data_IF_752771123960
#
_entry.id   IF_752771123960
#
_cell.length_a   1.000
_cell.length_b   1.000
_cell.length_c   1.000
_cell.angle_alpha   90.00
_cell.angle_beta   90.00
_cell.angle_gamma   90.00
#
_symmetry.space_group_name_H-M   'P 1'
#
loop_
_entity.id
_entity.type
_entity.pdbx_description
1 polymer ?
#
# COMPACT_ATOMS: atom_id res chain seq x y z
N UNK A 1 -5.33 -22.09 -24.59
CA UNK A 1 -5.07 -20.89 -24.39
C UNK A 1 -4.06 -21.11 -23.47
N UNK A 2 -3.09 -20.06 -23.76
CA UNK A 2 -2.17 -19.67 -22.22
C UNK A 2 -2.35 -18.16 -21.52
N UNK A 3 -1.92 -17.66 -19.95
CA UNK A 3 -1.97 -16.18 -20.78
C UNK A 3 -0.34 -16.20 -20.91
N UNK A 4 -0.37 -14.57 -21.43
CA UNK A 4 0.56 -13.82 -21.57
C UNK A 4 1.62 -14.12 -19.70
N UNK A 5 2.87 -14.32 -20.08
CA UNK A 5 3.61 -14.88 -19.10
C UNK A 5 4.37 -13.90 -18.60
N UNK A 6 4.39 -13.07 -17.71
CA UNK A 6 4.69 -11.55 -17.42
C UNK A 6 5.22 -12.18 -15.49
N UNK A 7 4.95 -12.91 -15.28
CA UNK A 7 4.79 -13.41 -13.44
C UNK A 7 6.18 -14.79 -13.20
N UNK A 8 7.23 -14.57 -12.73
CA UNK A 8 7.97 -15.58 -12.11
C UNK A 8 6.70 -16.62 -10.68
N UNK A 9 6.01 -17.56 -11.46
CA UNK A 9 5.07 -18.50 -10.80
C UNK A 9 5.57 -19.02 -9.67
N UNK A 10 5.35 -19.47 -8.71
CA UNK A 10 5.56 -20.33 -7.64
C UNK A 10 4.36 -21.28 -8.08
N UNK A 11 5.08 -22.46 -7.97
CA UNK A 11 4.09 -23.69 -8.63
C UNK A 11 3.27 -24.35 -7.56
N UNK A 12 2.38 -23.06 -7.08
CA UNK A 12 1.26 -23.65 -5.70
C UNK A 12 0.17 -22.93 -6.28
N UNK A 13 -1.03 -23.61 -6.30
CA UNK A 13 -2.39 -23.41 -6.96
C UNK A 13 -3.02 -23.03 -5.51
N UNK A 14 -3.08 -21.98 -5.26
CA UNK A 14 -4.44 -21.76 -3.86
C UNK A 14 -5.91 -21.53 -4.44
N UNK A 15 -6.43 -22.49 -3.50
CA UNK A 15 -7.84 -22.07 -4.18
C UNK A 15 -8.82 -22.27 -2.82
N UNK A 16 -8.14 -22.03 -1.47
CA UNK A 16 -9.44 -21.34 -0.76
C UNK A 16 -8.25 -20.88 0.36
N UNK A 17 -8.85 -19.88 1.26
CA UNK A 17 -8.31 -18.99 1.83
C UNK A 17 -9.09 -18.27 2.92
N UNK A 18 -8.86 -18.71 4.41
CA UNK A 18 -9.57 -17.98 5.56
C UNK A 18 -8.67 -16.88 7.01
N UNK A 19 -8.74 -16.43 7.44
CA UNK A 19 -8.38 -14.87 7.89
C UNK A 19 -6.89 -14.84 7.45
N UNK A 20 -5.80 -15.40 8.16
CA UNK A 20 -4.43 -15.20 7.54
C UNK A 20 -3.74 -16.61 7.57
N UNK A 21 -4.62 -17.63 6.87
CA UNK A 21 -4.19 -19.16 6.53
C UNK A 21 -4.79 -19.11 4.64
N UNK A 22 -4.14 -19.68 3.67
CA UNK A 22 -4.47 -20.07 2.33
C UNK A 22 -3.94 -21.71 2.17
N UNK A 23 -5.08 -22.33 1.56
CA UNK A 23 -4.37 -23.46 1.23
C UNK A 23 -4.73 -24.08 -0.20
N UNK A 24 -3.67 -24.96 -0.73
CA UNK A 24 -3.78 -25.16 -1.93
C UNK A 24 -4.52 -26.37 -2.65
N UNK A 25 -4.62 -26.58 -3.55
CA UNK A 25 -5.31 -27.66 -4.60
C UNK A 25 -5.08 -29.44 -3.95
N UNK A 26 -3.97 -29.48 -2.83
CA UNK A 26 -3.68 -30.61 -2.36
C UNK A 26 -4.14 -30.24 -1.03
N UNK A 27 -4.76 -29.56 -0.54
CA UNK A 27 -5.60 -29.32 0.69
C UNK A 27 -4.52 -28.76 1.61
N UNK A 28 -2.94 -28.44 1.76
CA UNK A 28 -1.84 -27.94 1.92
C UNK A 28 -1.80 -27.07 2.33
N UNK A 29 -2.15 -26.65 3.86
CA UNK A 29 -2.26 -25.28 4.58
C UNK A 29 -1.38 -24.20 4.58
N UNK A 30 -0.77 -23.14 4.47
CA UNK A 30 -0.04 -22.12 4.32
C UNK A 30 -0.43 -20.97 5.27
N UNK A 31 0.57 -20.54 6.20
CA UNK A 31 0.67 -19.17 7.02
C UNK A 31 0.88 -17.79 5.93
N UNK A 32 -0.03 -17.15 6.06
CA UNK A 32 -0.35 -15.88 4.78
C UNK A 32 0.56 -14.63 5.60
N UNK A 33 2.21 -14.28 5.63
CA UNK A 33 2.34 -13.52 6.08
C UNK A 33 3.09 -12.15 5.11
N UNK A 34 2.34 -12.44 3.84
CA UNK A 34 2.21 -11.18 2.99
C UNK A 34 0.66 -10.75 2.23
N UNK A 35 -0.31 -11.44 2.69
CA UNK A 35 -1.48 -10.80 2.04
C UNK A 35 -1.77 -10.43 0.72
N UNK A 36 -1.03 -11.03 -0.09
CA UNK A 36 -0.80 -10.93 -1.71
C UNK A 36 -0.39 -9.24 -1.76
N UNK A 37 0.53 -9.08 -1.58
CA UNK A 37 0.98 -7.73 -1.85
C UNK A 37 0.16 -6.39 -0.47
N UNK A 38 0.21 -7.65 0.55
CA UNK A 38 -0.81 -5.94 1.40
C UNK A 38 -2.31 -5.65 0.68
N UNK A 39 -2.72 -6.63 0.46
CA UNK A 39 -4.18 -6.02 -0.29
C UNK A 39 -5.41 -6.99 0.71
N UNK A 40 -4.68 -7.92 1.36
CA UNK A 40 -5.70 -8.84 2.30
C UNK A 40 -5.19 -7.87 4.01
N UNK A 41 -6.32 -6.75 4.43
CA UNK A 41 -6.25 -6.01 5.37
C UNK A 41 -7.03 -6.76 6.79
N UNK A 42 -8.53 -7.23 6.62
CA UNK A 42 -8.84 -7.67 7.85
C UNK A 42 -9.13 -9.21 7.66
N UNK A 43 -7.98 -9.89 7.12
CA UNK A 43 -8.20 -11.46 6.60
C UNK A 43 -8.90 -11.79 5.67
N UNK A 44 -8.31 -13.06 5.01
CA UNK A 44 -9.09 -13.61 3.94
C UNK A 44 -10.02 -14.01 3.94
N UNK A 45 -11.79 -13.98 3.03
CA UNK A 45 -12.84 -14.44 3.22
C UNK A 45 -13.44 -14.03 4.56
N UNK A 46 -13.25 -12.56 5.13
CA UNK A 46 -13.83 -12.06 6.29
C UNK A 46 -15.17 -12.14 6.08
N UNK A 47 -15.76 -13.20 7.13
CA UNK A 47 -17.55 -13.50 7.21
C UNK A 47 -18.24 -12.28 6.88
N UNK A 48 -17.87 -11.07 7.40
CA UNK A 48 -18.90 -9.59 7.35
C UNK A 48 -18.41 -9.12 5.86
N UNK A 49 -17.26 -9.33 5.20
CA UNK A 49 -16.88 -8.63 4.36
C UNK A 49 -17.99 -9.59 3.28
N UNK A 50 -17.92 -11.03 3.19
CA UNK A 50 -18.34 -11.71 2.33
C UNK A 50 -20.35 -11.52 2.39
N UNK A 51 -20.78 -11.46 3.61
CA UNK A 51 -22.19 -10.94 3.65
C UNK A 51 -22.39 -9.58 2.58
N UNK A 52 -21.44 -8.83 3.09
CA UNK A 52 -22.06 -7.35 2.74
C UNK A 52 -21.88 -7.31 1.38
N UNK A 53 -20.83 -8.27 0.71
CA UNK A 53 -20.66 -8.13 -1.16
C UNK A 53 -21.96 -8.94 -1.37
N UNK A 54 -22.24 -10.06 -0.56
CA UNK A 54 -23.64 -10.94 -0.97
C UNK A 54 -24.75 -9.83 -1.02
N UNK A 55 -25.18 -9.16 0.21
CA UNK A 55 -26.39 -8.84 -0.08
C UNK A 55 -26.44 -7.40 -0.85
N UNK A 56 -25.69 -6.85 -1.49
CA UNK A 56 -25.07 -5.72 -2.60
C UNK A 56 -25.51 -6.75 -3.99
N UNK A 57 -24.85 -7.41 -3.84
CA UNK A 57 -25.19 -8.38 -5.39
C UNK A 57 -26.45 -8.55 -5.42
N UNK A 58 -27.39 -8.90 -4.45
CA UNK A 58 -28.69 -9.02 -4.64
C UNK A 58 -29.28 -7.98 -4.79
N UNK A 59 -29.31 -6.77 -4.18
CA UNK A 59 -29.96 -5.37 -4.71
C UNK A 59 -29.25 -4.93 -6.17
N UNK A 60 -27.81 -4.34 -6.16
CA UNK A 60 -27.58 -3.58 -7.53
C UNK A 60 -25.90 -4.02 -7.69
N UNK A 61 -25.70 -4.55 -8.66
CA UNK A 61 -24.10 -5.18 -8.75
C UNK A 61 -23.41 -3.95 -9.27
N UNK A 62 -24.04 -3.27 -10.18
CA UNK A 62 -23.18 -1.80 -11.25
C UNK A 62 -24.30 -0.91 -11.51
N UNK A 63 -24.01 0.44 -11.81
CA UNK A 63 -24.99 1.52 -12.67
C UNK A 63 -23.92 2.37 -12.65
N UNK A 64 -23.88 3.27 -13.96
CA UNK A 64 -23.20 4.17 -14.05
C UNK A 64 -22.88 5.66 -13.19
N UNK A 65 -22.02 6.34 -13.29
CA UNK A 65 -21.76 7.83 -12.24
C UNK A 65 -22.57 8.35 -12.83
N UNK A 66 -23.77 8.46 -13.64
CA UNK A 66 -24.37 9.67 -14.53
C UNK A 66 -25.89 9.63 -13.22
N UNK A 67 -25.82 8.63 -12.41
CA UNK A 67 -27.20 8.79 -11.04
C UNK A 67 -26.18 8.87 -9.80
N UNK A 68 -26.95 9.24 -8.59
CA UNK A 68 -26.97 9.07 -7.52
C UNK A 68 -26.49 8.00 -7.11
N UNK A 69 -25.44 7.22 -6.00
CA UNK A 69 -25.55 5.84 -5.53
C UNK A 69 -25.25 6.38 -4.29
N UNK A 70 -26.31 6.58 -2.70
CA UNK A 70 -25.93 6.77 -1.58
C UNK A 70 -24.62 6.01 -1.20
N UNK A 71 -24.63 4.56 -1.37
CA UNK A 71 -23.56 4.00 -1.15
C UNK A 71 -22.23 4.77 -1.01
N UNK A 72 -21.66 5.57 -2.19
CA UNK A 72 -20.87 6.34 -2.61
C UNK A 72 -20.54 7.47 -1.05
N UNK A 73 -21.21 7.95 -1.05
CA UNK A 73 -21.77 9.11 0.05
C UNK A 73 -21.42 8.39 1.36
N UNK A 74 -22.09 7.41 1.78
CA UNK A 74 -21.59 6.77 2.64
C UNK A 74 -20.25 6.05 3.13
N UNK A 75 -20.01 5.90 1.99
CA UNK A 75 -18.11 5.26 1.86
C UNK A 75 -17.36 6.39 2.40
N UNK A 76 -17.78 7.62 1.82
CA UNK A 76 -17.38 8.89 1.50
C UNK A 76 -17.18 9.12 2.85
N UNK A 77 -18.45 9.34 3.80
CA UNK A 77 -18.46 9.80 4.85
C UNK A 77 -17.42 8.60 6.15
N UNK A 78 -17.93 7.17 5.72
CA UNK A 78 -17.34 6.41 7.22
C UNK A 78 -15.35 6.84 6.75
N UNK A 79 -14.88 7.04 5.59
CA UNK A 79 -13.76 7.29 4.99
C UNK A 79 -13.28 8.47 5.83
N UNK A 80 -13.72 9.67 6.08
CA UNK A 80 -13.34 10.81 6.58
C UNK A 80 -13.11 10.66 7.80
N UNK A 81 -14.43 9.79 8.70
CA UNK A 81 -14.54 9.25 10.16
C UNK A 81 -13.35 9.06 10.49
N UNK A 82 -12.77 7.47 10.05
CA UNK A 82 -11.85 6.49 10.48
C UNK A 82 -10.47 7.43 9.93
N UNK A 83 -10.43 8.05 8.58
CA UNK A 83 -9.12 8.78 8.39
C UNK A 83 -8.99 10.08 8.95
N UNK A 84 -9.35 10.41 9.99
CA UNK A 84 -10.09 11.98 10.89
C UNK A 84 -9.43 13.00 9.57
N UNK A 85 -9.70 12.60 8.32
CA UNK A 85 -9.56 13.84 7.43
C UNK A 85 -10.89 14.18 7.06
N UNK A 86 -11.87 15.23 7.89
CA UNK A 86 -12.55 15.40 7.51
C UNK A 86 -12.94 16.34 6.91
N UNK A 87 -13.91 16.93 6.19
CA UNK A 87 -14.15 17.75 5.23
C UNK A 87 -12.89 17.13 3.35
N UNK A 88 -12.61 16.34 3.24
CA UNK A 88 -12.24 15.66 1.99
C UNK A 88 -13.17 15.09 1.48
N UNK A 89 -13.18 15.34 0.23
CA UNK A 89 -13.78 14.99 -1.05
C UNK A 89 -13.14 13.82 -1.41
N UNK A 90 -13.93 12.63 -1.50
CA UNK A 90 -13.86 11.47 -2.77
C UNK A 90 -13.98 11.13 -4.08
N UNK A 91 -13.08 10.69 -4.88
CA UNK A 91 -12.82 10.22 -5.83
C UNK A 91 -12.59 8.62 -6.15
N UNK A 92 -13.43 8.07 -6.74
CA UNK A 92 -13.36 6.82 -6.51
C UNK A 92 -13.02 6.20 -8.01
N UNK A 93 -12.07 4.91 -7.99
CA UNK A 93 -11.30 4.39 -8.86
C UNK A 93 -11.30 2.88 -8.75
N UNK A 94 -10.47 2.09 -9.73
CA UNK A 94 -10.76 0.58 -9.28
C UNK A 94 -9.15 0.08 -9.06
N UNK A 95 -7.90 1.01 -8.95
CA UNK A 95 -6.86 0.57 -8.97
C UNK A 95 -5.73 1.39 -8.34
N UNK A 96 -4.73 1.10 -7.33
CA UNK A 96 -4.19 1.83 -7.12
C UNK A 96 -3.27 2.75 -8.06
N UNK A 97 -3.02 2.51 -9.39
CA UNK A 97 -2.32 2.68 -10.69
C UNK A 97 -2.98 3.96 -10.97
N UNK A 98 -4.42 3.65 -11.28
CA UNK A 98 -5.98 5.10 -11.87
C UNK A 98 -5.62 5.86 -10.54
N UNK A 99 -5.71 5.46 -9.22
CA UNK A 99 -5.41 6.60 -8.17
C UNK A 99 -4.70 7.39 -7.89
N UNK A 100 -3.19 6.99 -8.25
CA UNK A 100 -1.95 7.54 -8.21
C UNK A 100 -2.00 8.68 -9.63
N UNK A 101 -2.32 8.34 -11.05
CA UNK A 101 -2.72 9.06 -12.12
C UNK A 101 -3.54 10.08 -11.68
N UNK A 102 -4.96 9.89 -11.18
CA UNK A 102 -5.92 10.55 -11.40
C UNK A 102 -5.68 11.75 -10.07
N UNK A 103 -4.69 11.42 -8.84
CA UNK A 103 -3.98 12.33 -8.12
C UNK A 103 -3.00 13.48 -8.62
N UNK A 104 -1.79 12.72 -9.60
CA UNK A 104 -0.94 13.52 -10.56
C UNK A 104 -1.91 14.39 -11.42
N UNK A 105 -2.67 13.78 -12.13
CA UNK A 105 -3.60 14.61 -13.18
C UNK A 105 -4.35 16.16 -12.65
N UNK A 106 -4.91 15.34 -11.38
CA UNK A 106 -5.41 16.37 -10.41
C UNK A 106 -4.70 17.95 -10.10
N UNK A 107 -3.45 17.30 -9.32
CA UNK A 107 -2.66 18.45 -9.15
C UNK A 107 -2.21 19.37 -10.20
N UNK A 108 -2.18 18.59 -11.45
CA UNK A 108 -1.29 19.59 -12.42
C UNK A 108 -2.71 20.22 -12.74
N UNK A 109 -4.11 19.66 -13.32
CA UNK A 109 -4.97 20.54 -13.33
C UNK A 109 -5.40 21.96 -12.19
N UNK A 110 -4.82 21.59 -11.10
CA UNK A 110 -5.15 22.60 -9.95
C UNK A 110 -4.25 23.31 -9.98
N UNK A 111 -2.69 23.33 -9.94
CA UNK A 111 -2.10 23.91 -10.48
C UNK A 111 -1.36 24.86 -11.74
N UNK A 112 -2.04 24.30 -12.63
CA UNK A 112 -1.59 24.53 -14.55
C UNK A 112 0.14 24.09 -14.46
N UNK A 113 0.97 23.67 -13.80
CA UNK A 113 2.05 23.02 -13.64
C UNK A 113 2.33 21.85 -14.57
N UNK A 114 3.41 21.48 -14.94
CA UNK A 114 3.43 20.05 -15.33
C UNK A 114 4.71 19.18 -14.45
N UNK A 115 5.67 19.83 -14.05
CA UNK A 115 6.68 18.84 -13.27
C UNK A 115 6.36 18.24 -11.74
N UNK A 116 6.26 17.02 -11.65
CA UNK A 116 6.33 16.22 -10.43
C UNK A 116 7.33 15.90 -9.58
N UNK A 117 7.62 16.16 -8.47
CA UNK A 117 8.67 15.36 -7.54
C UNK A 117 8.71 14.21 -7.46
N UNK A 118 9.29 12.99 -7.75
CA UNK A 118 9.00 11.88 -6.76
C UNK A 118 10.49 11.48 -6.17
N UNK A 119 10.79 10.24 -5.58
CA UNK A 119 12.09 9.79 -4.92
C UNK A 119 12.57 8.71 -5.50
N UNK A 120 13.78 8.26 -5.17
CA UNK A 120 14.48 6.80 -5.93
C UNK A 120 14.32 6.17 -5.05
N UNK A 121 13.58 4.54 -6.02
CA UNK A 121 12.99 3.01 -5.23
C UNK A 121 11.36 3.48 -5.17
N UNK A 122 11.01 4.82 -5.55
CA UNK A 122 9.37 4.80 -5.86
C UNK A 122 8.38 3.85 -6.46
N UNK A 123 7.39 3.14 -5.93
CA UNK A 123 6.97 2.65 -6.59
C UNK A 123 4.98 3.37 -6.83
N UNK A 124 4.57 3.70 -7.47
CA UNK A 124 3.32 4.36 -7.97
C UNK A 124 2.32 3.61 -8.81
N UNK A 125 2.89 2.84 -9.47
CA UNK A 125 1.76 1.67 -10.74
C UNK A 125 2.69 1.57 -11.64
N UNK A 126 1.96 1.26 -12.67
CA UNK A 126 2.19 0.47 -13.83
C UNK A 126 1.59 1.23 -15.29
N UNK A 127 0.95 2.46 -15.08
CA UNK A 127 -0.04 3.08 -16.31
C UNK A 127 1.21 4.40 -16.14
N UNK A 128 1.16 4.64 -17.57
CA UNK A 128 1.20 6.21 -18.23
C UNK A 128 2.19 6.79 -16.81
N UNK A 129 1.62 8.02 -16.58
CA UNK A 129 2.12 8.90 -15.41
C UNK A 129 2.78 8.09 -14.29
N UNK A 130 2.26 7.47 -13.30
CA UNK A 130 2.42 6.69 -12.24
C UNK A 130 3.60 5.56 -12.23
N UNK A 131 3.41 5.08 -13.57
CA UNK A 131 5.24 4.15 -13.89
C UNK A 131 5.79 5.31 -14.09
N UNK A 132 6.10 6.58 -14.84
CA UNK A 132 7.00 6.92 -15.25
C UNK A 132 7.43 7.90 -13.96
N UNK A 133 6.68 8.34 -13.02
CA UNK A 133 6.95 8.81 -11.21
C UNK A 133 7.55 7.30 -10.38
N UNK A 134 7.71 6.18 -11.15
CA UNK A 134 8.37 4.83 -10.47
C UNK A 134 9.69 4.69 -10.69
N UNK A 135 10.10 4.88 -9.65
CA UNK A 135 11.85 4.46 -9.66
C UNK A 135 12.34 3.65 -10.40
N UNK A 136 12.29 2.60 -11.50
CA UNK A 136 12.26 1.65 -12.54
C UNK A 136 12.52 1.47 -14.01
N UNK A 137 13.22 2.01 -14.53
CA UNK A 137 13.58 2.20 -15.98
C UNK A 137 12.75 0.42 -16.66
N UNK A 138 13.57 -0.52 -16.07
CA UNK A 138 12.94 -1.61 -16.72
C UNK A 138 11.49 -2.07 -17.19
N UNK A 139 10.45 -1.06 -16.64
CA UNK A 139 8.91 -1.20 -16.71
C UNK A 139 8.83 -0.14 -17.24
N UNK A 140 9.32 1.21 -17.69
CA UNK A 140 9.19 2.45 -18.52
C UNK A 140 8.75 1.70 -19.94
N UNK A 141 8.05 2.21 -20.86
CA UNK A 141 7.71 1.73 -21.75
C UNK A 141 8.60 2.89 -22.56
N UNK A 142 8.69 3.27 -23.73
CA UNK A 142 9.37 4.27 -24.40
C UNK A 142 8.10 5.22 -24.56
N UNK A 143 6.88 5.02 -24.86
CA UNK A 143 5.49 5.19 -24.67
C UNK A 143 5.32 6.63 -23.30
N UNK A 144 6.01 5.93 -22.18
CA UNK A 144 5.64 6.35 -21.06
C UNK A 144 6.64 7.34 -20.40
N UNK A 145 7.71 7.78 -21.20
CA UNK A 145 9.02 8.56 -20.70
C UNK A 145 8.40 10.08 -21.13
N UNK A 146 9.15 10.60 -20.07
CA UNK A 146 8.49 12.02 -20.18
C UNK A 146 9.75 12.85 -18.87
N UNK A 147 9.84 13.87 -19.38
CA UNK A 147 10.90 15.18 -18.50
C UNK A 147 10.42 15.40 -17.89
N UNK A 148 9.10 15.33 -17.19
CA UNK A 148 8.35 15.53 -16.39
C UNK A 148 8.50 15.13 -14.96
N UNK A 149 9.44 14.48 -14.94
CA UNK A 149 9.54 13.72 -13.41
C UNK A 149 10.98 14.19 -13.15
N UNK A 150 10.91 14.45 -11.74
CA UNK A 150 12.00 14.93 -10.81
C UNK A 150 12.17 13.57 -10.37
N UNK A 151 13.37 12.86 -10.29
CA UNK A 151 13.60 12.01 -9.03
C UNK A 151 14.63 12.67 -8.03
N UNK A 152 14.70 12.57 -6.84
CA UNK A 152 15.50 12.81 -5.80
C UNK A 152 15.71 12.20 -5.12
N UNK A 153 16.43 11.95 -4.25
CA UNK A 153 17.04 11.06 -3.26
C UNK A 153 16.06 10.97 -2.01
N UNK A 154 15.92 9.87 -1.43
CA UNK A 154 14.59 9.97 -0.42
C UNK A 154 15.09 10.08 0.84
N UNK A 155 15.04 10.44 1.87
CA UNK A 155 15.02 11.55 3.19
C UNK A 155 16.21 12.56 3.04
N UNK A 156 16.36 13.29 2.04
CA UNK A 156 17.36 14.30 1.63
C UNK A 156 17.03 15.57 1.58
N UNK A 157 16.59 16.28 2.46
CA UNK A 157 15.93 17.20 3.24
C UNK A 157 16.92 18.51 1.60
N UNK A 158 18.01 18.13 1.82
CA UNK A 158 19.19 19.17 1.11
C UNK A 158 18.67 19.66 -0.27
N UNK A 159 18.60 18.08 -0.73
CA UNK A 159 18.21 17.76 -2.59
C UNK A 159 16.77 18.25 -2.77
N UNK A 160 16.52 18.15 -2.05
CA UNK A 160 14.18 18.74 -1.69
C UNK A 160 14.82 19.93 -2.15
N UNK A 161 14.81 20.72 -1.31
CA UNK A 161 14.90 22.36 -0.38
C UNK A 161 16.00 23.13 -1.84
N UNK A 162 16.68 22.46 -2.43
CA UNK A 162 17.41 22.66 -3.42
C UNK A 162 16.56 22.87 -4.85
N UNK A 163 16.34 21.82 -4.99
CA UNK A 163 15.83 21.10 -6.05
C UNK A 163 13.80 22.60 -6.25
N UNK A 164 13.17 22.87 -4.74
CA UNK A 164 11.86 23.69 -4.82
C UNK A 164 12.84 25.20 -4.99
N UNK A 165 14.19 25.38 -4.69
CA UNK A 165 14.76 27.35 -4.62
C UNK A 165 15.20 27.48 -6.27
N UNK A 166 15.05 26.11 -7.17
CA UNK A 166 15.58 26.49 -8.33
C UNK A 166 14.83 26.50 -9.27
N UNK A 167 13.47 25.53 -8.84
CA UNK A 167 12.44 25.13 -9.59
C UNK A 167 10.95 25.05 -9.53
N UNK A 168 11.00 25.18 -8.03
CA UNK A 168 9.68 25.09 -7.13
C UNK A 168 8.83 26.05 -7.97
N UNK A 169 8.10 27.23 -8.44
CA UNK A 169 6.93 28.09 -9.45
C UNK A 169 6.71 26.45 -10.73
N UNK A 170 7.41 25.71 -11.13
CA UNK A 170 7.00 25.06 -12.53
C UNK A 170 6.46 23.31 -11.54
N UNK A 171 6.76 23.33 -10.20
CA UNK A 171 6.55 21.46 -9.41
C UNK A 171 5.04 21.86 -9.49
N UNK A 172 4.03 21.01 -10.07
CA UNK A 172 2.75 20.95 -9.78
C UNK A 172 2.57 20.07 -8.82
N UNK A 173 3.02 19.11 -8.38
CA UNK A 173 3.09 18.24 -7.25
C UNK A 173 4.61 17.08 -6.86
N UNK A 174 4.24 16.90 -5.24
CA UNK A 174 5.19 16.16 -5.14
C UNK A 174 4.54 14.96 -4.52
N UNK A 175 4.77 13.81 -4.94
CA UNK A 175 4.64 12.12 -4.65
C UNK A 175 5.59 11.42 -3.78
N UNK A 176 4.74 10.71 -3.05
CA UNK A 176 5.35 10.09 -1.73
C UNK A 176 5.04 8.94 -1.49
N UNK A 177 5.28 7.56 -1.17
CA UNK A 177 4.92 6.56 -0.34
C UNK A 177 5.49 6.94 1.11
N UNK A 178 4.56 7.39 2.45
CA UNK A 178 5.37 7.21 3.76
C UNK A 178 6.31 5.86 4.25
N UNK A 179 6.11 5.09 3.81
CA UNK A 179 7.06 3.84 3.83
C UNK A 179 6.65 3.50 2.54
N UNK A 180 7.90 3.14 1.66
CA UNK A 180 8.07 2.65 0.25
C UNK A 180 8.31 1.24 0.04
N UNK A 181 7.26 0.34 -0.16
CA UNK A 181 6.95 -0.89 0.03
C UNK A 181 7.86 -1.71 -0.50
N UNK A 182 7.50 -1.71 -2.32
CA UNK A 182 8.56 -2.10 -3.56
C UNK A 182 9.81 -2.20 -3.12
N UNK A 183 10.74 -1.28 -2.54
CA UNK A 183 11.85 -1.22 -2.71
C UNK A 183 12.76 -1.80 -1.34
N UNK A 184 11.72 -2.28 -0.17
CA UNK A 184 11.95 -2.98 0.28
C UNK A 184 11.89 -2.65 2.48
N UNK A 185 10.37 -2.13 2.47
CA UNK A 185 10.25 -1.34 3.82
C UNK A 185 11.06 0.13 3.90
N UNK A 186 11.39 0.69 2.99
CA UNK A 186 12.41 2.48 3.97
C UNK A 186 11.20 3.31 3.83
N UNK A 187 11.28 3.88 5.40
CA UNK A 187 10.46 4.36 6.03
C UNK A 187 11.16 5.76 5.78
N UNK A 188 9.52 6.82 5.63
CA UNK A 188 10.33 8.49 5.39
C UNK A 188 10.11 8.57 7.12
N UNK A 189 11.71 9.73 7.16
CA UNK A 189 11.66 10.09 8.07
C UNK A 189 10.89 11.31 8.32
N UNK A 190 10.19 11.04 9.72
CA UNK A 190 8.56 12.82 9.74
C UNK A 190 9.97 13.76 10.01
N UNK A 191 10.68 14.51 9.44
CA UNK A 191 11.43 15.90 9.31
C UNK A 191 11.71 16.04 7.48
N UNK A 192 11.81 14.76 7.23
CA UNK A 192 11.53 14.41 5.29
C UNK A 192 10.23 14.85 5.08
N UNK A 193 9.28 14.37 5.32
CA UNK A 193 7.38 14.71 5.07
C UNK A 193 7.45 16.02 5.75
N UNK A 194 8.02 16.32 6.61
CA UNK A 194 7.76 18.11 7.47
C UNK A 194 8.28 18.79 6.35
N UNK A 195 9.58 18.69 5.90
CA UNK A 195 10.14 19.42 4.61
C UNK A 195 9.43 19.46 3.71
N UNK A 196 9.07 18.12 2.55
CA UNK A 196 7.88 18.23 1.93
C UNK A 196 6.56 19.20 2.25
N UNK A 197 5.70 18.82 3.23
CA UNK A 197 4.52 19.73 3.35
C UNK A 197 5.25 21.29 3.34
N UNK A 198 6.26 21.66 3.96
CA UNK A 198 6.81 23.13 3.89
C UNK A 198 6.92 23.12 2.44
N UNK A 199 7.93 22.69 1.65
CA UNK A 199 7.61 23.08 0.65
C UNK A 199 6.70 23.31 -0.30
N UNK A 200 6.15 22.74 -0.17
CA UNK A 200 4.96 22.60 -1.37
C UNK A 200 3.95 23.40 -0.67
N UNK A 201 3.89 24.25 0.59
CA UNK A 201 3.35 25.10 1.05
C UNK A 201 3.46 26.63 0.44
N UNK A 202 5.31 26.73 0.78
CA UNK A 202 6.02 27.46 0.49
C UNK A 202 5.52 28.03 -1.23
N UNK A 203 5.72 27.11 -1.91
CA UNK A 203 5.53 27.00 -2.99
C UNK A 203 4.27 26.92 -4.25
N UNK A 204 3.09 26.72 -3.54
CA UNK A 204 1.78 26.08 -3.62
C UNK A 204 1.52 24.93 -4.88
N UNK A 205 2.94 23.95 -4.33
CA UNK A 205 2.31 22.61 -5.22
C UNK A 205 1.82 21.91 -4.07
N UNK A 206 1.53 20.85 -4.89
CA UNK A 206 0.37 19.69 -4.02
C UNK A 206 1.07 18.45 -3.67
N UNK A 207 1.20 18.32 -1.87
CA UNK A 207 1.71 17.06 -1.56
C UNK A 207 0.51 16.14 -1.76
N UNK A 208 1.27 15.19 -2.46
CA UNK A 208 0.05 13.75 -2.43
C UNK A 208 1.02 12.41 -1.74
N UNK A 209 0.03 12.00 -1.05
CA UNK A 209 0.83 10.73 0.12
C UNK A 209 0.06 9.30 -0.45
N UNK A 210 0.57 8.62 -1.43
CA UNK A 210 0.49 7.55 -1.60
C UNK A 210 0.22 6.53 -0.44
N UNK A 211 -0.70 6.23 -0.43
CA UNK A 211 -1.00 5.20 0.60
C UNK A 211 -1.75 4.51 0.43
N UNK A 212 -1.41 3.96 -1.27
CA UNK A 212 -1.76 2.58 -1.82
C UNK A 212 -1.44 0.95 -0.90
N UNK A 213 -0.03 1.43 -0.39
CA UNK A 213 0.60 0.30 0.21
C UNK A 213 0.02 0.91 1.91
N UNK A 214 0.96 1.54 2.28
CA UNK A 214 0.97 2.04 3.31
C UNK A 214 0.20 2.74 4.30
N UNK A 215 -0.91 2.53 3.45
CA UNK A 215 -2.75 3.54 4.25
C UNK A 215 -3.21 2.31 4.78
N UNK A 216 -4.73 2.16 5.46
CA UNK A 216 -5.44 1.13 5.61
C UNK A 216 -4.87 0.77 7.49
N UNK A 217 -4.56 1.64 8.03
CA UNK A 217 -4.17 1.02 9.45
C UNK A 217 -2.67 0.25 9.05
N UNK A 218 -1.92 0.15 7.94
CA UNK A 218 -1.35 -0.93 8.03
C UNK A 218 0.22 -0.78 9.23
N UNK A 219 0.24 0.79 9.24
CA UNK A 219 1.94 1.24 10.19
C UNK A 219 1.56 1.79 10.92
N UNK A 220 0.15 1.20 11.58
CA UNK A 220 -0.20 1.45 12.71
C UNK A 220 -0.92 3.40 13.27
N UNK A 221 -1.18 3.85 12.23
CA UNK A 221 -1.97 4.97 12.08
C UNK A 221 -2.74 4.64 10.66
N UNK A 222 -3.87 5.14 10.13
CA UNK A 222 -4.71 4.96 9.33
C UNK A 222 -3.85 5.73 7.71
N UNK A 223 -2.93 6.81 7.78
CA UNK A 223 -1.89 6.82 6.92
C UNK A 223 -0.80 6.94 7.54
N UNK A 224 0.07 6.62 6.68
CA UNK A 224 1.57 5.93 7.33
C UNK A 224 2.59 7.93 7.41
N UNK A 225 1.67 8.73 6.81
CA UNK A 225 2.32 10.14 6.85
C UNK A 225 1.87 11.10 8.54
N UNK A 226 0.47 10.67 9.08
CA UNK A 226 0.34 11.03 10.03
C UNK A 226 1.52 10.87 11.45
N UNK A 227 1.84 9.32 11.40
CA UNK A 227 3.24 9.90 12.23
C UNK A 227 3.96 10.97 12.03
N UNK A 228 4.01 11.57 11.09
CA UNK A 228 5.01 12.93 11.45
C UNK A 228 4.08 14.10 11.77
N UNK A 229 2.34 13.83 11.87
CA UNK A 229 2.06 15.45 12.12
C UNK A 229 1.56 15.93 10.71
N UNK A 230 2.04 15.42 9.51
CA UNK A 230 1.44 16.24 8.69
C UNK A 230 -0.14 15.74 7.85
N UNK A 231 -0.50 16.91 7.35
CA UNK A 231 -1.48 16.50 6.32
C UNK A 231 -0.87 16.69 4.56
N UNK A 232 -1.09 15.90 4.25
CA UNK A 232 -1.05 15.43 2.34
C UNK A 232 -2.32 16.43 2.17
N UNK A 233 -2.56 17.17 0.73
CA UNK A 233 -3.15 17.99 -0.03
C UNK A 233 -3.99 16.55 -0.54
N UNK A 234 -3.62 15.55 -1.16
CA UNK A 234 -4.43 14.48 -2.16
C UNK A 234 -3.65 13.19 -1.39
N UNK A 235 -4.65 12.10 -0.57
CA UNK A 235 -3.93 10.59 -0.59
C UNK A 235 -4.90 9.82 -1.75
N UNK A 236 -3.44 8.73 -1.94
CA UNK A 236 -4.18 7.49 -2.64
C UNK A 236 -4.29 6.68 -1.54
N UNK A 237 -5.09 5.62 -2.57
CA UNK A 237 -5.62 4.36 -2.04
C UNK A 237 -5.90 3.75 -2.69
N UNK A 238 -5.94 1.69 -2.25
CA UNK A 238 -6.21 0.75 -2.78
C UNK A 238 -6.03 -0.16 -2.26
N UNK A 239 -5.80 -1.22 -2.65
CA UNK A 239 -5.25 -2.61 -1.68
C UNK A 239 -5.94 -3.19 -0.81
N UNK A 240 -5.63 -2.61 0.76
CA UNK A 240 -6.21 -2.45 1.82
C UNK A 240 -7.69 -2.17 1.93
N UNK A 241 -7.85 -1.01 0.98
CA UNK A 241 -9.44 -0.72 0.76
C UNK A 241 -10.54 -1.74 0.32
N UNK A 242 -9.97 -2.80 -0.14
CA UNK A 242 -11.05 -3.70 -0.98
C UNK A 242 -10.86 -4.95 -0.36
N UNK A 243 -9.87 -5.44 0.70
CA UNK A 243 -9.41 -6.79 0.94
C UNK A 243 -9.60 -7.77 -0.33
N UNK A 244 -8.99 -7.53 -1.49
CA UNK A 244 -9.44 -8.24 -2.64
C UNK A 244 -10.12 -7.91 -3.70
N UNK A 245 -11.08 -7.13 -3.15
CA UNK A 245 -12.12 -6.37 -4.32
C UNK A 245 -11.17 -5.25 -5.24
N UNK A 246 -11.21 -5.25 -6.40
CA UNK A 246 -10.94 -4.15 -7.39
C UNK A 246 -11.27 -2.58 -6.68
N UNK A 247 -10.50 -1.89 -6.46
CA UNK A 247 -11.07 -0.75 -5.95
C UNK A 247 -9.92 0.60 -5.18
N UNK A 248 -9.81 1.49 -6.26
CA UNK A 248 -9.49 2.68 -5.67
C UNK A 248 -9.88 4.12 -4.98
N UNK A 249 -8.97 5.20 -5.14
CA UNK A 249 -9.76 6.22 -4.95
C UNK A 249 -8.38 7.46 -4.54
N UNK A 250 -8.94 8.36 -4.38
CA UNK A 250 -8.04 9.64 -3.72
C UNK A 250 -8.87 10.67 -2.58
N UNK A 251 -8.40 10.64 -1.91
CA UNK A 251 -9.14 11.83 -0.85
C UNK A 251 -8.44 12.94 -0.90
N UNK A 252 -9.35 14.34 -1.42
CA UNK A 252 -8.43 15.27 -1.85
C UNK A 252 -9.04 16.59 -1.36
N UNK A 253 -8.12 17.41 -0.51
CA UNK A 253 -8.21 18.29 0.68
C UNK A 253 -9.52 19.52 -0.51
N UNK A 254 -10.43 19.66 0.48
CA UNK A 254 -11.36 20.70 0.10
C UNK A 254 -11.31 22.15 -0.36
N UNK A 255 -9.96 22.59 -0.54
CA UNK A 255 -9.94 23.48 -1.49
C UNK A 255 -9.32 23.31 -2.63
N UNK A 256 -9.31 22.31 -2.93
CA UNK A 256 -8.89 22.08 -4.72
C UNK A 256 -10.23 21.63 -5.44
N UNK A 257 -10.83 22.53 -6.19
CA UNK A 257 -11.68 22.51 -6.93
C UNK A 257 -12.22 21.57 -8.34
N UNK A 258 -13.24 21.23 -8.11
CA UNK A 258 -13.81 19.91 -8.88
C UNK A 258 -14.26 20.69 -9.98
N UNK A 259 -14.32 20.63 -11.20
CA UNK A 259 -14.84 20.53 -12.37
C UNK A 259 -15.19 19.29 -13.26
N UNK A 260 -16.52 19.59 -13.80
CA UNK A 260 -17.00 18.72 -14.46
C UNK A 260 -16.23 17.67 -15.73
N UNK A 261 -15.94 16.93 -15.77
CA UNK A 261 -14.94 16.30 -17.26
C UNK A 261 -13.61 15.98 -16.43
N UNK A 262 -12.87 16.38 -15.48
CA UNK A 262 -11.22 16.43 -14.87
C UNK A 262 -11.16 15.18 -14.92
N UNK A 263 -11.69 14.43 -14.22
CA UNK A 263 -11.72 13.02 -13.36
C UNK A 263 -12.73 12.52 -14.04
N UNK A 264 -12.49 10.99 -14.35
CA UNK A 264 -13.57 10.10 -15.20
C UNK A 264 -13.38 8.39 -14.67
N UNK A 265 -14.46 7.76 -14.86
CA UNK A 265 -14.11 6.14 -14.71
C UNK A 265 -15.79 5.42 -15.10
N UNK A 266 -15.37 4.49 -15.59
CA UNK A 266 -16.71 3.82 -15.48
C UNK A 266 -17.13 2.81 -14.49
N UNK A 267 -16.39 2.22 -14.06
CA UNK A 267 -16.48 1.00 -12.70
C UNK A 267 -16.05 1.53 -11.53
N UNK A 268 -15.73 2.76 -11.67
CA UNK A 268 -15.14 3.02 -9.82
C UNK A 268 -16.21 4.34 -9.26
N UNK A 269 -16.32 3.21 -8.07
CA UNK A 269 -17.10 3.90 -6.92
C UNK A 269 -18.69 2.82 -7.27
N UNK A 270 -18.31 1.75 -8.16
CA UNK A 270 -19.68 0.82 -8.59
C UNK A 270 -20.05 0.09 -7.18
N UNK A 271 -21.47 0.08 -6.49
CA UNK A 271 -22.12 -0.57 -5.20
C UNK A 271 -21.18 -1.79 -4.54
N UNK A 272 -20.73 -2.86 -5.28
CA UNK A 272 -20.20 -4.09 -4.67
C UNK A 272 -18.89 -3.13 -4.37
N UNK A 273 -17.70 -2.35 -5.00
CA UNK A 273 -16.76 -1.94 -4.69
C UNK A 273 -16.66 -1.50 -3.07
N UNK A 274 -17.75 -0.24 -3.01
CA UNK A 274 -18.41 0.42 -1.92
C UNK A 274 -18.51 -0.45 -0.93
N UNK A 275 -19.59 -1.60 -1.62
CA UNK A 275 -20.01 -2.47 -0.37
C UNK A 275 -18.35 -3.08 0.27
N UNK A 276 -17.64 -3.88 -0.08
CA UNK A 276 -16.61 -4.34 -0.43
C UNK A 276 -15.73 -3.36 0.56
N UNK A 277 -15.59 -2.02 0.51
CA UNK A 277 -14.74 -0.81 1.38
C UNK A 277 -15.17 -0.61 2.88
N UNK A 278 -16.55 0.03 2.55
CA UNK A 278 -17.37 0.15 3.63
C UNK A 278 -17.53 -0.96 4.74
N UNK A 279 -17.40 -2.30 4.33
CA UNK A 279 -17.18 -3.69 5.06
C UNK A 279 -15.63 -3.71 5.99
N UNK A 280 -14.91 -3.62 4.98
CA UNK A 280 -13.26 -3.36 5.51
C UNK A 280 -13.03 -2.24 6.73
N UNK A 281 -13.98 -0.78 6.65
CA UNK A 281 -14.01 -0.06 7.72
C UNK A 281 -14.56 -0.49 8.97
N UNK A 282 -16.02 -1.05 8.67
CA UNK A 282 -16.80 -1.90 9.77
C UNK A 282 -15.83 -2.53 10.33
N UNK A 283 -15.03 -3.73 9.70
CA UNK A 283 -14.20 -4.85 10.70
C UNK A 283 -13.53 -4.04 11.23
N UNK A 284 -12.52 -2.98 10.47
CA UNK A 284 -11.40 -2.56 10.94
C UNK A 284 -11.75 -1.65 12.56
N UNK A 285 -12.93 -1.08 12.70
CA UNK A 285 -13.22 -0.29 13.63
C UNK A 285 -13.75 -1.36 14.92
N UNK A 286 -14.14 -1.80 14.55
CA UNK A 286 -15.04 -3.22 15.45
C UNK A 286 -13.81 -3.72 16.18
N UNK A 287 -13.05 -4.76 15.22
CA UNK A 287 -11.67 -5.04 15.82
C UNK A 287 -10.49 -4.30 16.17
N UNK A 288 -10.64 -3.22 16.31
CA UNK A 288 -9.82 -2.45 16.80
C UNK A 288 -8.56 -2.42 15.97
N UNK A 289 -8.17 -2.54 14.51
CA UNK A 289 -7.41 -3.42 13.98
C UNK A 289 -6.21 -2.15 13.62
N UNK A 290 -6.18 -0.56 13.60
CA UNK A 290 -5.01 -0.02 13.38
C UNK A 290 -4.33 -0.21 15.05
N UNK A 291 -4.88 -0.59 16.08
CA UNK A 291 -4.21 0.18 17.42
C UNK A 291 -3.60 -1.57 17.11
N UNK A 292 -4.60 -3.37 17.18
CA UNK A 292 -3.76 -3.94 16.79
C UNK A 292 -2.71 -4.15 16.08
N UNK A 293 -2.38 -3.40 15.16
CA UNK A 293 -1.30 -3.61 13.81
C UNK A 293 0.12 -3.05 14.21
N UNK A 294 -0.18 -1.77 15.20
CA UNK A 294 0.82 -1.24 16.05
C UNK A 294 1.15 -1.62 17.12
N UNK A 295 0.55 -2.36 18.07
CA UNK A 295 0.93 -2.94 19.36
C UNK A 295 1.56 -4.58 18.45
N UNK A 296 0.89 -5.22 17.55
CA UNK A 296 1.36 -6.47 17.24
C UNK A 296 3.26 -5.61 16.19
N UNK A 297 2.68 -5.14 15.57
CA UNK A 297 4.13 -4.52 14.85
C UNK A 297 5.12 -4.37 15.45
N UNK A 298 5.01 -3.68 16.92
CA UNK A 298 6.02 -3.61 17.90
C UNK A 298 6.91 -4.93 18.29
N UNK A 299 5.75 -5.84 18.93
CA UNK A 299 6.34 -6.89 18.69
C UNK A 299 7.08 -7.63 18.19
N UNK A 300 6.70 -7.96 16.98
CA UNK A 300 7.11 -8.43 15.84
C UNK A 300 8.51 -7.52 15.65
N UNK A 301 8.26 -6.92 15.44
CA UNK A 301 9.94 -5.92 15.50
C UNK A 301 11.09 -5.94 16.42
N UNK A 302 10.68 -5.98 17.59
CA UNK A 302 11.23 -6.33 18.69
C UNK A 302 11.78 -7.65 18.51
N UNK A 303 11.05 -8.91 18.65
CA UNK A 303 11.27 -10.05 18.51
C UNK A 303 12.47 -10.57 17.06
N UNK A 304 12.16 -9.68 15.64
CA UNK A 304 12.95 -9.91 14.96
C UNK A 304 14.55 -9.28 15.26
N UNK A 305 14.37 -8.33 15.91
CA UNK A 305 15.76 -7.61 16.59
C UNK A 305 16.79 -8.39 17.54
N UNK A 306 16.03 -9.36 17.96
CA UNK A 306 16.76 -10.62 18.71
C UNK A 306 16.85 -11.58 18.45
N UNK A 307 16.19 -11.97 16.69
CA UNK A 307 16.64 -13.26 15.61
C UNK A 307 17.75 -13.17 15.74
N UNK A 308 18.69 -14.28 15.81
CA UNK A 308 20.19 -14.63 15.36
C UNK A 308 20.20 -14.80 13.79
N UNK A 309 20.82 -13.93 13.01
CA UNK A 309 21.20 -13.94 11.36
C UNK A 309 20.40 -12.96 11.12
N UNK A 310 19.16 -12.08 11.42
CA UNK A 310 18.70 -10.99 11.23
C UNK A 310 19.46 -9.96 11.54
N UNK A 311 20.21 -9.38 9.98
CA UNK A 311 21.03 -7.84 10.06
C UNK A 311 20.07 -7.14 10.34
N UNK A 312 19.19 -6.43 10.01
CA UNK A 312 18.51 -5.06 9.98
C UNK A 312 17.03 -5.59 9.83
N UNK A 313 16.26 -4.87 10.90
CA UNK A 313 14.94 -4.12 10.86
C UNK A 313 14.23 -3.68 10.55
N UNK A 314 13.33 -3.24 9.94
CA UNK A 314 12.60 -1.71 9.49
C UNK A 314 10.91 -1.81 9.46
N UNK A 315 10.31 -0.77 9.56
CA UNK A 315 9.11 -0.73 9.61
C UNK A 315 8.47 -0.09 10.21
N UNK A 316 6.62 0.46 10.42
CA UNK A 316 6.00 1.01 11.31
C UNK A 316 4.36 -0.10 11.13
N UNK A 317 4.46 -0.55 12.40
CA UNK A 317 2.78 -1.40 12.55
C UNK A 317 3.59 -3.08 11.66
N UNK A 318 2.37 -3.64 11.09
CA UNK A 318 2.45 -4.72 10.08
C UNK A 318 2.67 -4.18 8.83
N UNK A 319 4.20 -3.51 8.60
CA UNK A 319 4.45 -3.25 7.36
C UNK A 319 6.30 -3.19 7.73
N UNK A 320 6.54 -4.40 8.04
CA UNK A 320 7.86 -5.44 8.11
C UNK A 320 8.69 -5.34 7.16
N UNK A 321 10.13 -5.07 6.88
CA UNK A 321 11.12 -5.71 6.54
C UNK A 321 12.66 -5.70 7.12
N UNK A 322 13.16 -6.99 7.02
CA UNK A 322 14.38 -7.37 7.68
C UNK A 322 14.84 -8.19 6.64
N UNK A 323 16.74 -8.10 6.64
CA UNK A 323 17.47 -8.50 6.22
C UNK A 323 18.15 -9.41 6.67
N UNK A 324 18.71 -10.44 5.93
CA UNK A 324 19.39 -11.41 7.00
C UNK A 324 20.98 -11.46 6.73
N UNK A 325 21.75 -11.90 7.24
CA UNK A 325 22.82 -11.68 7.04
C UNK A 325 23.31 -12.84 6.05
N UNK A 326 24.55 -12.61 5.70
CA UNK A 326 24.94 -12.88 4.49
C UNK A 326 24.88 -15.40 4.59
N UNK A 327 24.77 -15.97 3.55
CA UNK A 327 24.32 -17.22 3.09
C UNK A 327 22.96 -17.45 4.02
N UNK A 328 21.89 -16.49 4.01
CA UNK A 328 20.87 -17.07 4.53
C UNK A 328 20.14 -16.36 3.65
N UNK A 329 20.50 -16.74 2.02
CA UNK A 329 19.63 -15.91 0.95
C UNK A 329 18.32 -17.20 0.74
N UNK A 330 18.68 -18.21 0.48
CA UNK A 330 17.65 -19.48 0.44
C UNK A 330 16.31 -19.28 1.77
N UNK A 331 16.39 -18.55 2.82
CA UNK A 331 15.71 -18.38 3.71
C UNK A 331 13.94 -18.25 3.55
N UNK A 332 13.89 -17.81 2.68
CA UNK A 332 12.31 -16.95 2.06
C UNK A 332 11.81 -18.69 1.36
N UNK A 333 12.89 -19.60 0.64
CA UNK A 333 12.42 -20.52 0.09
C UNK A 333 12.35 -21.98 0.77
N UNK A 334 12.88 -21.87 1.89
CA UNK A 334 12.63 -22.85 2.99
C UNK A 334 11.18 -22.23 3.95
N UNK A 335 11.24 -20.76 3.93
CA UNK A 335 10.06 -20.73 4.75
C UNK A 335 8.63 -21.29 3.94
N UNK A 336 8.56 -21.10 2.70
CA UNK A 336 7.78 -21.50 1.85
C UNK A 336 7.56 -23.23 1.51
N UNK A 337 8.82 -23.36 1.34
CA UNK A 337 8.54 -24.72 0.64
C UNK A 337 8.55 -26.21 1.86
N UNK A 338 9.57 -25.59 3.29
CA UNK A 338 9.40 -26.61 3.91
C UNK A 338 8.77 -26.49 5.37
N UNK A 339 8.25 -25.24 5.58
CA UNK A 339 7.17 -24.61 6.61
C UNK A 339 5.80 -24.20 6.31
N UNK A 340 5.92 -23.61 4.87
CA UNK A 340 4.34 -23.36 4.46
C UNK A 340 4.09 -22.06 5.18
N UNK A 341 4.91 -21.33 5.45
CA UNK A 341 4.68 -19.34 5.06
C UNK A 341 5.45 -18.69 3.82
N UNK A 342 4.28 -18.24 3.72
CA UNK A 342 4.66 -17.26 2.52
C UNK A 342 5.05 -16.30 3.24
N UNK A 343 6.02 -15.34 2.05
CA UNK A 343 6.64 -13.91 2.85
C UNK A 343 6.53 -12.94 1.43
N UNK A 344 6.55 -11.67 1.34
CA UNK A 344 7.29 -11.29 0.53
C UNK A 344 8.78 -11.10 0.26
N UNK A 345 8.96 -10.48 -0.65
CA UNK A 345 10.74 -10.03 -1.02
C UNK A 345 10.66 -8.64 -1.31
N UNK A 346 11.92 -7.81 -1.19
CA UNK A 346 12.21 -6.90 -1.98
C UNK A 346 14.14 -7.55 -2.15
N UNK A 347 14.47 -6.95 -3.67
CA UNK A 347 15.84 -7.23 -4.02
C UNK A 347 16.77 -6.18 -3.22
N UNK A 348 18.10 -6.68 -3.13
CA UNK A 348 18.83 -7.71 -3.22
C UNK A 348 18.33 -9.19 -2.00
N UNK A 349 18.17 -8.91 -0.69
CA UNK A 349 17.83 -9.75 0.43
C UNK A 349 16.51 -8.96 1.40
N UNK A 350 16.37 -8.69 1.21
CA UNK A 350 14.84 -8.36 1.99
C UNK A 350 13.50 -8.84 2.22
N UNK A 351 12.78 -9.68 3.08
CA UNK A 351 12.12 -10.19 3.69
C UNK A 351 10.90 -9.05 3.94
N UNK A 352 9.95 -8.99 3.69
CA UNK A 352 9.03 -8.58 3.76
C UNK A 352 7.86 -9.25 4.50
N UNK A 353 7.09 -8.32 5.39
CA UNK A 353 6.12 -9.04 6.36
C UNK A 353 4.86 -8.00 6.33
N UNK A 354 3.77 -8.35 5.59
CA UNK A 354 2.45 -7.56 5.43
C UNK A 354 1.46 -8.29 5.44
N UNK A 355 1.23 -9.44 6.68
CA UNK A 355 0.17 -9.59 6.94
C UNK A 355 -1.33 -9.11 7.23
N UNK A 356 -2.19 -9.40 6.96
CA UNK A 356 -3.32 -9.33 7.43
C UNK A 356 -2.90 -8.50 8.99
N UNK A 357 -4.37 -7.08 8.98
CA UNK A 357 -4.39 -6.52 10.46
C UNK A 357 -4.75 -7.31 11.27
N UNK A 358 -5.64 -8.47 10.88
CA UNK A 358 -6.13 -9.32 11.62
C UNK A 358 -5.37 -10.38 12.59
N UNK A 359 -3.95 -10.86 11.73
CA UNK A 359 -3.18 -11.51 12.07
C UNK A 359 -3.42 -11.99 13.57
N UNK A 360 -3.48 -13.37 14.27
CA UNK A 360 -3.40 -13.86 15.53
C UNK A 360 -2.08 -13.56 16.49
N UNK A 361 -2.16 -13.66 17.62
CA UNK A 361 -0.66 -13.67 18.30
C UNK A 361 -0.21 -14.89 18.07
N UNK A 362 -0.69 -16.04 18.17
CA UNK A 362 -0.45 -17.16 17.60
C UNK A 362 0.09 -17.61 16.48
N UNK A 363 -0.15 -17.03 15.17
CA UNK A 363 0.10 -17.10 13.76
C UNK A 363 1.38 -16.19 13.69
N UNK A 364 1.63 -15.06 14.44
CA UNK A 364 2.49 -14.38 14.79
C UNK A 364 3.85 -15.13 15.33
N UNK A 365 3.45 -16.30 16.77
CA UNK A 365 4.86 -16.80 17.29
C UNK A 365 5.37 -17.90 16.26
N UNK A 366 3.62 -18.81 15.60
CA UNK A 366 4.39 -19.63 14.86
C UNK A 366 5.05 -19.56 13.33
N UNK A 367 5.14 -18.24 12.95
CA UNK A 367 5.73 -17.49 12.15
C UNK A 367 7.36 -16.87 12.27
N UNK A 368 7.75 -17.09 14.13
CA UNK A 368 8.96 -16.97 14.89
C UNK A 368 9.39 -17.94 14.70
N UNK A 369 8.53 -19.11 14.97
CA UNK A 369 8.88 -20.29 15.28
C UNK A 369 9.38 -20.98 13.89
N UNK A 370 9.17 -20.69 12.92
CA UNK A 370 9.42 -20.88 11.68
C UNK A 370 10.34 -20.40 11.61
N UNK A 371 10.58 -19.30 11.49
CA UNK A 371 12.25 -18.19 11.42
C UNK A 371 13.59 -18.76 11.77
N UNK A 372 13.00 -18.79 13.43
CA UNK A 372 14.40 -19.91 13.48
C UNK A 372 14.69 -21.09 13.47
N UNK A 373 13.67 -21.71 12.82
CA UNK A 373 13.79 -23.24 12.54
C UNK A 373 14.59 -23.16 11.22
N UNK A 374 13.77 -22.06 10.46
CA UNK A 374 14.34 -22.61 8.57
C UNK A 374 16.07 -21.63 8.86
N UNK A 375 16.40 -20.19 9.77
CA UNK A 375 17.46 -20.33 9.83
C UNK A 375 18.87 -21.28 10.35
N UNK A 376 18.12 -22.00 11.61
CA UNK A 376 19.05 -23.36 11.94
C UNK A 376 19.31 -24.51 10.52
N UNK A 377 18.21 -24.81 10.08
CA UNK A 377 18.41 -25.59 8.68
C UNK A 377 19.30 -24.60 8.15
N UNK A 378 19.40 -23.75 7.50
CA UNK A 378 20.28 -23.29 6.41
C UNK A 378 21.84 -23.27 7.04
N UNK A 379 22.06 -22.94 8.65
CA UNK A 379 23.09 -22.70 8.48
C UNK A 379 24.07 -24.48 9.17
N UNK A 380 23.19 -25.46 9.54
CA UNK A 380 23.70 -26.43 9.10
C UNK A 380 23.85 -27.19 8.06
N UNK A 381 23.22 -26.89 7.04
CA UNK A 381 23.80 -26.87 5.96
C UNK A 381 25.09 -26.55 5.15
N UNK A 382 25.76 -25.66 5.67
CA UNK A 382 26.79 -25.04 5.64
C UNK A 382 28.20 -26.18 6.29
N UNK A 383 28.20 -26.16 7.45
CA UNK A 383 29.02 -27.70 8.24
C UNK A 383 28.66 -28.68 7.48
#
# INVERSE_FOLDING_TARGET
MSLFNVYPLNPIAITKAAGSRVWDDKGQEYLDMYGGHAVISIGHTQPHWVKRIEDQLHAIAFYSNSVVMPIQEELATALNEISGKKDFQLFLCNSGAEANENALKLASFHTGRKKVVSFTKAFHGRTSLAVAATDNPSIIAPVNETDNIIFLPFNDIAALQKCFAEQGTSIAAVIIEGIQGVAGIYVADDAFLQAIRKCCDDFGAVYIADSVQCGYGRSGQFFAHDHAGVSADIYSMAKGMGNGFPIGGILIAPYIQAKFGMLGTTFGGNPLACAAALAVIEVMQQGHLIKAAEEKGHYLINALNNTEGVKSVRGRGLMIGFEMEAGLEDLRKVLLNDLKIFTGEAKPNVIRLLPSLAISMEDINLFLTGLNKAIQVLKQKKD
#
